data_IF_378851343435
#
_entry.id   IF_378851343435
#
_cell.length_a   1.000
_cell.length_b   1.000
_cell.length_c   1.000
_cell.angle_alpha   90.00
_cell.angle_beta   90.00
_cell.angle_gamma   90.00
#
_symmetry.space_group_name_H-M   'P 1'
#
loop_
_entity.id
_entity.type
_entity.pdbx_description
1 polymer ?
#
# COMPACT_ATOMS: atom_id res chain seq x y z
N UNK A 1 3.49 3.86 -23.64
CA UNK A 1 2.17 2.61 -23.57
C UNK A 1 3.42 2.60 -21.81
N UNK A 2 2.44 2.24 -21.00
CA UNK A 2 2.90 2.23 -19.89
C UNK A 2 2.62 0.83 -19.75
N UNK A 3 3.53 -0.51 -18.74
CA UNK A 3 3.21 -1.88 -19.01
C UNK A 3 2.43 -1.67 -17.71
N UNK A 4 2.66 -0.97 -16.59
CA UNK A 4 1.53 -1.01 -16.00
C UNK A 4 -0.08 -1.00 -16.32
N UNK A 5 -0.60 -0.14 -16.91
CA UNK A 5 -1.53 0.09 -17.64
C UNK A 5 -1.82 -0.88 -18.36
N UNK A 6 -1.30 -2.03 -18.93
CA UNK A 6 -1.33 -2.96 -19.78
C UNK A 6 -1.47 -4.61 -19.35
N UNK A 7 -1.03 -4.47 -17.64
CA UNK A 7 -1.14 -5.61 -16.63
C UNK A 7 -2.46 -5.61 -16.14
N UNK A 8 -2.75 -4.06 -15.76
CA UNK A 8 -3.96 -3.56 -14.97
C UNK A 8 -5.44 -4.04 -15.95
N UNK A 9 -4.93 -3.37 -17.31
CA UNK A 9 -6.42 -4.32 -18.50
C UNK A 9 -6.76 -5.90 -18.47
N UNK A 10 -5.17 -5.85 -18.64
CA UNK A 10 -5.36 -8.03 -18.50
C UNK A 10 -5.72 -8.33 -17.23
N UNK A 11 -5.35 -7.56 -15.92
CA UNK A 11 -6.30 -8.65 -14.85
C UNK A 11 -7.67 -8.29 -15.06
N UNK A 12 -8.34 -7.33 -15.57
CA UNK A 12 -9.98 -7.59 -15.53
C UNK A 12 -10.53 -8.28 -16.42
N UNK A 13 -9.54 -9.20 -17.21
CA UNK A 13 -9.89 -10.25 -17.76
C UNK A 13 -10.26 -11.65 -17.19
N UNK A 14 -9.24 -12.11 -15.93
CA UNK A 14 -9.14 -13.07 -15.58
C UNK A 14 -10.12 -13.28 -14.20
N UNK A 15 -10.05 -14.80 -13.86
CA UNK A 15 -11.51 -15.30 -12.97
C UNK A 15 -10.24 -15.12 -11.76
N UNK A 16 -11.36 -15.52 -10.72
CA UNK A 16 -11.43 -15.28 -9.35
C UNK A 16 -9.63 -16.46 -9.03
N UNK A 17 -9.60 -17.60 -9.17
CA UNK A 17 -8.57 -18.49 -8.78
C UNK A 17 -7.51 -17.94 -9.77
N UNK A 18 -7.12 -17.32 -11.21
CA UNK A 18 -6.46 -16.87 -11.60
C UNK A 18 -5.59 -15.11 -10.90
N UNK A 19 -6.96 -14.67 -10.45
CA UNK A 19 -6.40 -13.17 -9.74
C UNK A 19 -5.76 -13.60 -8.31
N UNK A 20 -6.08 -14.62 -7.34
CA UNK A 20 -5.73 -15.44 -6.35
C UNK A 20 -4.27 -16.07 -6.40
N UNK A 21 -4.18 -16.49 -7.50
CA UNK A 21 -2.94 -17.03 -8.58
C UNK A 21 -1.76 -15.90 -8.83
N UNK A 22 -2.17 -14.88 -8.97
CA UNK A 22 -1.23 -13.40 -9.65
C UNK A 22 -0.92 -12.75 -7.91
N UNK A 23 -2.00 -12.84 -7.08
CA UNK A 23 -1.30 -12.19 -5.69
C UNK A 23 0.03 -13.01 -5.13
N UNK A 24 -0.33 -14.52 -5.11
CA UNK A 24 0.96 -15.49 -4.47
C UNK A 24 2.24 -15.38 -5.37
N UNK A 25 1.93 -14.98 -7.18
CA UNK A 25 3.29 -14.51 -7.47
C UNK A 25 3.49 -13.42 -6.66
N UNK A 26 2.84 -12.11 -6.40
CA UNK A 26 3.45 -11.19 -6.14
C UNK A 26 4.28 -11.00 -4.65
N UNK A 27 3.52 -11.43 -3.94
CA UNK A 27 3.80 -11.91 -2.32
C UNK A 27 5.23 -12.71 -2.13
N UNK A 28 5.14 -13.68 -3.60
CA UNK A 28 6.68 -14.41 -3.72
C UNK A 28 7.99 -13.50 -4.02
N UNK A 29 7.22 -12.55 -5.16
CA UNK A 29 8.23 -11.28 -5.17
C UNK A 29 8.73 -10.17 -4.68
N UNK A 30 7.40 -10.28 -3.62
CA UNK A 30 8.14 -8.62 -2.35
C UNK A 30 9.36 -10.06 -1.32
N UNK A 31 9.20 -11.25 -1.20
CA UNK A 31 9.99 -11.74 -0.35
C UNK A 31 10.99 -12.11 -0.96
N UNK A 32 11.10 -11.94 -2.46
CA UNK A 32 12.86 -12.35 -3.04
C UNK A 32 13.18 -11.13 -3.41
N UNK A 33 12.72 -9.80 -3.31
CA UNK A 33 13.59 -8.87 -3.07
C UNK A 33 14.03 -8.23 -1.66
N UNK A 34 13.77 -8.86 -0.60
CA UNK A 34 14.13 -8.59 0.39
C UNK A 34 13.28 -7.63 1.35
N UNK A 35 12.26 -6.93 0.33
CA UNK A 35 11.32 -6.09 1.35
C UNK A 35 10.88 -6.49 2.97
N UNK A 36 11.06 -5.50 3.67
CA UNK A 36 10.80 -5.73 5.06
C UNK A 36 8.86 -5.62 5.09
N UNK A 37 8.32 -7.18 4.54
CA UNK A 37 6.71 -7.30 4.63
C UNK A 37 6.94 -7.53 6.62
N UNK A 38 5.85 -6.51 7.02
CA UNK A 38 5.32 -6.21 8.39
C UNK A 38 4.10 -7.62 8.43
N UNK A 39 3.40 -7.90 7.32
CA UNK A 39 2.10 -8.60 7.60
C UNK A 39 1.60 -8.53 5.86
N UNK A 40 1.50 -9.78 5.85
CA UNK A 40 1.01 -10.50 4.15
C UNK A 40 -0.27 -11.96 4.62
N UNK A 41 -1.11 -11.12 4.17
CA UNK A 41 -2.51 -12.12 4.40
C UNK A 41 -3.55 -12.21 3.15
N UNK A 42 -4.57 -12.60 3.47
CA UNK A 42 -5.84 -13.04 2.69
C UNK A 42 -6.51 -11.39 2.12
N UNK A 43 -5.86 -10.36 2.91
CA UNK A 43 -6.23 -8.68 2.25
C UNK A 43 -5.20 -8.13 1.73
N UNK A 44 -4.17 -8.88 1.26
CA UNK A 44 -3.08 -7.98 1.16
C UNK A 44 -1.53 -8.13 1.74
N UNK A 45 -1.14 -7.52 1.67
CA UNK A 45 0.61 -7.32 1.70
C UNK A 45 0.74 -5.92 2.70
N UNK A 46 1.21 -5.94 4.08
CA UNK A 46 2.18 -4.50 4.65
C UNK A 46 3.15 -4.82 5.08
N UNK A 47 4.02 -3.52 4.37
CA UNK A 47 5.17 -2.93 4.21
C UNK A 47 5.63 -2.30 5.28
N UNK A 48 7.00 -1.81 5.98
CA UNK A 48 7.57 -1.13 6.07
C UNK A 48 7.33 0.55 5.68
N UNK A 49 7.42 0.53 4.45
CA UNK A 49 7.07 1.54 3.47
C UNK A 49 5.48 2.46 3.84
N UNK A 50 4.56 1.34 4.01
CA UNK A 50 3.28 1.26 4.13
C UNK A 50 2.98 1.68 5.47
N UNK A 51 3.54 1.05 6.59
CA UNK A 51 3.83 1.67 8.04
C UNK A 51 4.31 3.31 7.88
N UNK A 52 5.32 3.52 7.54
CA UNK A 52 5.97 4.80 7.65
C UNK A 52 5.33 6.37 6.70
N UNK A 53 4.72 5.58 5.51
CA UNK A 53 3.61 6.49 4.92
C UNK A 53 2.37 6.77 5.28
N UNK A 54 1.47 5.65 6.46
CA UNK A 54 0.81 5.87 6.59
C UNK A 54 1.08 6.57 8.46
N UNK A 55 2.21 6.06 9.24
CA UNK A 55 2.99 7.21 9.72
C UNK A 55 2.57 8.64 9.60
N UNK A 56 3.52 9.19 8.15
CA UNK A 56 3.62 10.23 8.26
C UNK A 56 2.55 10.92 8.20
N UNK A 57 1.27 10.85 7.07
CA UNK A 57 -0.02 11.37 7.00
C UNK A 57 -0.84 11.42 8.24
N UNK A 58 -0.39 10.33 9.16
CA UNK A 58 -0.72 10.87 10.59
C UNK A 58 -0.63 11.94 11.21
N UNK A 59 0.83 11.82 11.44
CA UNK A 59 1.76 13.11 11.85
C UNK A 59 1.23 14.50 11.07
N UNK A 60 1.06 14.78 10.09
CA UNK A 60 0.61 15.82 9.01
C UNK A 60 -0.96 16.29 9.49
N UNK A 61 -1.90 14.99 9.75
CA UNK A 61 -2.86 15.58 10.22
C UNK A 61 -2.78 16.06 11.69
N UNK A 62 -1.97 15.33 12.69
CA UNK A 62 -1.77 16.43 14.29
C UNK A 62 -1.20 17.59 13.94
N UNK A 63 -0.22 17.74 13.32
CA UNK A 63 0.13 19.09 12.75
C UNK A 63 -0.32 20.44 12.50
N UNK A 64 -1.71 19.84 11.27
CA UNK A 64 -2.47 20.54 11.42
C UNK A 64 -3.55 20.83 11.95
N UNK A 65 -3.67 19.98 13.17
CA UNK A 65 -4.56 20.31 13.96
C UNK A 65 -4.32 21.07 15.14
N UNK A 66 -2.61 21.05 15.40
CA UNK A 66 -2.50 21.85 16.27
C UNK A 66 -1.91 23.02 16.28
N UNK A 67 -2.06 23.60 14.67
CA UNK A 67 -1.75 25.00 14.44
C UNK A 67 -3.20 25.79 14.33
N UNK A 68 -4.56 24.75 14.06
CA UNK A 68 -5.78 25.52 14.10
C UNK A 68 -5.98 25.67 15.80
N UNK A 69 -5.10 25.08 16.81
CA UNK A 69 -5.53 25.30 17.82
C UNK A 69 -4.96 26.29 18.47
N UNK A 70 -3.61 26.69 17.91
CA UNK A 70 -2.54 27.67 18.23
C UNK A 70 -3.13 28.72 18.11
N UNK A 71 -3.80 28.80 16.23
CA UNK A 71 -4.38 29.91 15.83
C UNK A 71 -5.40 30.54 16.88
N UNK A 72 -6.48 29.12 16.89
CA UNK A 72 -7.57 29.75 17.11
C UNK A 72 -7.64 30.19 19.13
N UNK A 73 -6.47 30.07 19.50
CA UNK A 73 -6.49 30.53 21.05
C UNK A 73 -5.61 31.89 20.83
N UNK A 74 -5.14 32.61 20.02
CA UNK A 74 -3.90 33.60 19.37
C UNK A 74 -5.07 34.84 19.46
#
# INVERSE_FOLDING_TARGET
MNTIQEIEASLLSLNTDELHHIERVIHNLYRVRNEPVIYDDVYGIWTEYDQTSAALEVFELLDKQEDIKRNANA
#
